data_IF_479588208895
#
_entry.id   IF_479588208895
#
_cell.length_a   1.000
_cell.length_b   1.000
_cell.length_c   1.000
_cell.angle_alpha   90.00
_cell.angle_beta   90.00
_cell.angle_gamma   90.00
#
_symmetry.space_group_name_H-M   'P 1'
#
loop_
_entity.id
_entity.type
_entity.pdbx_description
1 polymer ?
#
# COMPACT_ATOMS: atom_id res chain seq x y z
N UNK A 1 -10.64 -5.97 -13.65
CA UNK A 1 -10.14 -7.16 -14.46
C UNK A 1 -8.78 -7.43 -14.38
N UNK A 2 -8.61 -9.30 -13.67
CA UNK A 2 -7.42 -9.70 -14.05
C UNK A 2 -7.56 -10.47 -15.34
N UNK A 3 -6.64 -10.25 -16.26
CA UNK A 3 -6.83 -11.21 -17.37
C UNK A 3 -5.88 -12.46 -16.56
N UNK A 4 -5.77 -13.90 -17.43
CA UNK A 4 -5.18 -14.69 -17.07
C UNK A 4 -3.66 -13.99 -18.18
N UNK A 5 -2.59 -14.31 -16.98
CA UNK A 5 -1.36 -14.29 -17.99
C UNK A 5 -0.37 -15.57 -18.33
N UNK A 6 0.57 -15.14 -19.39
CA UNK A 6 1.04 -16.05 -20.06
C UNK A 6 2.33 -16.69 -19.39
N UNK A 7 2.47 -15.36 -18.59
CA UNK A 7 3.97 -15.96 -17.74
C UNK A 7 3.51 -17.21 -16.66
N UNK A 8 4.06 -17.95 -16.42
CA UNK A 8 4.20 -19.36 -15.46
C UNK A 8 5.25 -18.32 -13.88
N UNK A 9 3.90 -18.07 -13.04
CA UNK A 9 4.60 -17.21 -11.89
C UNK A 9 5.73 -18.10 -11.15
N UNK A 10 6.76 -18.14 -10.70
CA UNK A 10 6.78 -18.53 -9.11
C UNK A 10 5.87 -19.00 -8.23
N UNK A 11 6.20 -20.18 -7.66
CA UNK A 11 5.87 -21.05 -6.36
C UNK A 11 6.29 -20.52 -5.35
N UNK A 12 5.54 -19.01 -4.52
CA UNK A 12 6.08 -18.69 -3.33
C UNK A 12 4.81 -19.16 -2.28
N UNK A 13 5.76 -18.44 -0.81
CA UNK A 13 4.47 -19.08 0.33
C UNK A 13 3.66 -17.50 0.22
N UNK A 14 2.17 -17.98 0.01
CA UNK A 14 1.38 -16.91 0.50
C UNK A 14 1.86 -16.48 1.97
N UNK A 15 1.47 -14.76 1.55
CA UNK A 15 1.47 -13.78 3.02
C UNK A 15 0.43 -12.95 2.88
N UNK A 16 -0.04 -12.56 4.11
CA UNK A 16 -0.71 -11.37 3.62
C UNK A 16 -0.34 -10.24 4.51
N UNK A 17 -0.49 -9.16 3.60
CA UNK A 17 -0.01 -7.32 3.75
C UNK A 17 -1.81 -6.89 4.17
N UNK A 18 -1.85 -6.53 5.30
CA UNK A 18 -3.33 -6.52 5.86
C UNK A 18 -4.20 -7.48 5.64
N UNK A 19 -5.42 -7.09 4.81
CA UNK A 19 -6.18 -7.78 3.99
C UNK A 19 -6.07 -8.24 2.39
N UNK A 20 -4.46 -7.91 2.13
CA UNK A 20 -4.11 -8.55 0.38
C UNK A 20 -3.55 -9.34 0.47
N UNK A 21 -3.69 -10.69 0.18
CA UNK A 21 -2.88 -11.81 -0.32
C UNK A 21 -1.34 -11.59 -0.80
N UNK A 22 -0.16 -11.88 -0.89
CA UNK A 22 0.60 -11.96 -1.45
C UNK A 22 1.42 -12.92 -2.06
N UNK A 23 1.56 -13.32 -3.14
CA UNK A 23 2.09 -14.70 -3.46
C UNK A 23 1.53 -15.98 -3.87
N UNK A 24 2.06 -17.31 -3.82
CA UNK A 24 1.11 -18.17 -3.98
C UNK A 24 0.52 -17.82 -5.20
N UNK A 25 -0.99 -18.69 -4.74
CA UNK A 25 -2.04 -18.29 -5.75
C UNK A 25 -2.85 -17.25 -6.16
N UNK A 26 -2.10 -16.09 -5.38
CA UNK A 26 -3.16 -14.65 -5.36
C UNK A 26 -2.80 -14.22 -6.33
N UNK A 27 -3.44 -13.35 -6.97
CA UNK A 27 -3.48 -12.30 -7.93
C UNK A 27 -1.93 -11.30 -7.83
N UNK A 28 -1.29 -10.82 -8.88
CA UNK A 28 -0.49 -10.02 -8.65
C UNK A 28 -1.01 -8.72 -8.22
N UNK A 29 -0.67 -8.55 -6.71
CA UNK A 29 -0.96 -6.91 -6.27
C UNK A 29 -0.60 -5.75 -6.76
N UNK A 30 -1.21 -4.83 -6.66
CA UNK A 30 -0.71 -3.66 -7.09
C UNK A 30 -0.07 -2.66 -6.25
N UNK A 31 1.17 -2.47 -5.82
CA UNK A 31 1.47 -1.26 -5.33
C UNK A 31 2.09 0.28 -5.55
N UNK A 32 1.77 1.14 -4.75
CA UNK A 32 2.12 2.02 -5.05
C UNK A 32 2.79 2.73 -3.84
N UNK A 33 3.45 4.21 -3.82
CA UNK A 33 3.99 5.23 -2.76
C UNK A 33 3.67 6.16 -2.81
N UNK A 34 3.51 7.43 -1.72
CA UNK A 34 3.24 8.48 -1.39
C UNK A 34 4.34 9.33 -1.93
N UNK A 35 4.28 10.29 -2.38
CA UNK A 35 5.23 11.99 -2.59
C UNK A 35 5.46 12.96 -2.29
N UNK A 36 3.54 12.74 -0.92
CA UNK A 36 3.38 13.80 -0.37
C UNK A 36 4.53 13.74 0.63
N UNK A 37 4.69 15.02 1.75
CA UNK A 37 5.26 14.90 3.34
C UNK A 37 4.39 14.50 4.26
N UNK A 38 5.05 12.76 4.65
CA UNK A 38 4.22 12.36 5.29
C UNK A 38 3.99 13.14 6.92
N UNK A 39 4.77 14.24 7.33
CA UNK A 39 3.58 15.02 8.16
C UNK A 39 2.79 16.03 7.43
N UNK A 40 2.74 16.61 6.54
CA UNK A 40 0.92 16.74 6.24
C UNK A 40 0.17 15.50 6.13
N UNK A 41 -0.79 15.00 7.18
CA UNK A 41 -1.27 13.98 7.26
C UNK A 41 -2.55 14.38 6.50
N UNK A 42 -2.87 15.29 6.54
CA UNK A 42 -4.16 15.84 5.37
C UNK A 42 -3.78 15.48 3.91
N UNK A 43 -2.82 16.05 3.26
CA UNK A 43 -2.16 15.62 2.20
C UNK A 43 -2.09 14.08 1.56
N UNK A 44 -1.10 13.28 2.52
CA UNK A 44 -0.79 12.12 2.33
C UNK A 44 -1.85 11.18 1.87
N UNK A 45 -3.26 11.67 3.43
CA UNK A 45 -4.51 11.00 3.33
C UNK A 45 -5.12 11.34 2.17
N UNK A 46 -5.28 12.47 1.33
CA UNK A 46 -5.90 12.65 0.27
C UNK A 46 -4.84 12.21 -0.76
N UNK A 47 -3.77 11.99 -0.85
CA UNK A 47 -3.22 11.34 -2.09
C UNK A 47 -3.54 9.44 -1.86
N UNK A 48 -3.57 9.16 -0.88
CA UNK A 48 -3.29 7.46 -0.64
C UNK A 48 -5.02 6.99 -1.00
N UNK A 49 -6.47 7.74 -0.90
CA UNK A 49 -7.62 8.20 -1.44
C UNK A 49 -7.68 7.98 -2.91
N UNK A 50 -6.53 8.62 -3.11
CA UNK A 50 -6.54 8.94 -5.11
C UNK A 50 -5.89 7.85 -5.50
N UNK A 51 -5.22 6.75 -5.03
CA UNK A 51 -4.32 5.55 -5.50
C UNK A 51 -5.45 4.25 -5.34
N UNK A 52 -6.31 4.52 -4.09
CA UNK A 52 -7.20 3.56 -3.56
C UNK A 52 -8.40 3.52 -4.75
N UNK A 53 -8.63 5.00 -5.12
CA UNK A 53 -9.84 4.78 -6.14
C UNK A 53 -9.38 4.65 -7.86
N UNK A 54 -7.61 4.31 -7.36
CA UNK A 54 -7.35 4.13 -8.97
C UNK A 54 -6.96 2.20 -9.36
N UNK A 55 -7.31 1.74 -7.65
CA UNK A 55 -6.88 0.54 -7.66
C UNK A 55 -6.05 -0.31 -7.45
N UNK A 56 -4.99 0.78 -6.62
CA UNK A 56 -3.97 0.23 -5.70
C UNK A 56 -4.47 -0.89 -4.38
N UNK A 57 -3.67 -2.23 -4.12
CA UNK A 57 -4.27 -2.77 -3.17
C UNK A 57 -3.22 -2.34 -1.73
N UNK A 58 -2.07 -2.05 -2.50
CA UNK A 58 -0.96 -1.61 -0.97
C UNK A 58 -0.46 -0.06 -1.15
N UNK A 59 -0.30 1.02 -0.09
CA UNK A 59 0.17 2.01 -0.36
C UNK A 59 1.80 2.16 0.15
N UNK A 60 2.62 2.61 -0.08
CA UNK A 60 4.04 2.54 0.66
C UNK A 60 4.12 4.34 1.52
N UNK A 61 4.47 4.31 2.24
CA UNK A 61 4.92 5.89 2.69
C UNK A 61 6.15 6.08 3.23
N UNK A 62 6.83 7.28 3.27
CA UNK A 62 7.83 7.64 3.79
C UNK A 62 7.89 7.84 5.09
N UNK A 63 9.06 7.09 6.81
CA UNK A 63 9.06 7.16 7.62
C UNK A 63 10.53 7.33 8.06
N UNK A 64 11.18 8.57 6.87
CA UNK A 64 12.27 8.87 7.78
C UNK A 64 13.13 8.91 9.71
N UNK A 65 12.08 9.67 10.26
CA UNK A 65 11.77 10.07 11.58
C UNK A 65 10.92 9.82 12.46
N UNK A 66 10.92 9.81 13.67
CA UNK A 66 9.89 9.60 15.04
C UNK A 66 8.83 10.49 14.48
N UNK A 67 8.50 11.97 13.62
CA UNK A 67 8.04 12.47 13.59
C UNK A 67 6.61 12.28 12.50
N UNK A 68 7.40 11.65 11.32
CA UNK A 68 7.14 10.94 10.50
C UNK A 68 6.12 9.78 10.96
N UNK A 69 6.93 9.15 12.01
CA UNK A 69 6.29 7.76 12.41
C UNK A 69 4.93 7.83 12.97
N UNK A 70 5.13 9.35 14.29
CA UNK A 70 3.60 9.58 14.64
C UNK A 70 2.64 9.89 13.61
N UNK A 71 2.58 10.96 12.45
CA UNK A 71 2.24 11.03 11.56
C UNK A 71 1.27 9.73 10.80
N UNK A 72 2.12 8.63 10.38
CA UNK A 72 2.08 8.26 10.12
C UNK A 72 1.03 6.67 10.65
N UNK A 73 0.99 6.83 11.90
CA UNK A 73 0.45 6.45 12.84
C UNK A 73 -1.43 6.68 12.67
N UNK A 74 -1.61 8.63 12.83
CA UNK A 74 -2.17 9.04 12.30
C UNK A 74 -3.27 8.70 10.86
N UNK A 75 -2.03 8.51 10.01
CA UNK A 75 -2.30 8.11 8.68
C UNK A 75 -3.02 7.05 8.37
N UNK A 76 -2.71 6.16 9.13
CA UNK A 76 -3.31 4.35 9.01
C UNK A 76 -4.56 4.96 10.14
N UNK A 77 -4.89 5.06 10.49
CA UNK A 77 -6.75 5.55 11.33
C UNK A 77 -7.25 6.06 9.93
N UNK A 78 -6.98 6.60 9.27
CA UNK A 78 -7.73 7.61 8.37
C UNK A 78 -7.83 7.02 6.81
N UNK A 79 -7.08 5.79 6.35
CA UNK A 79 -7.43 5.26 5.35
C UNK A 79 -7.41 3.71 5.32
N UNK A 80 -8.22 2.72 5.02
CA UNK A 80 -8.50 1.36 4.36
C UNK A 80 -7.47 0.89 3.97
N UNK A 81 -6.70 1.17 3.16
CA UNK A 81 -5.62 0.73 1.95
C UNK A 81 -4.80 -0.01 3.38
N UNK A 82 -4.38 -1.62 3.43
CA UNK A 82 -2.69 -1.53 3.91
C UNK A 82 -1.54 -0.87 3.75
N UNK A 83 -1.12 -0.14 4.32
CA UNK A 83 0.28 0.53 4.73
C UNK A 83 1.69 -0.03 4.77
N UNK A 84 2.57 0.63 4.40
CA UNK A 84 4.36 -0.26 4.14
C UNK A 84 5.06 1.09 4.51
N UNK A 85 5.52 0.88 5.31
CA UNK A 85 6.72 2.17 6.43
C UNK A 85 7.75 1.89 5.70
N UNK A 86 8.24 2.84 4.64
CA UNK A 86 9.93 3.00 4.40
C UNK A 86 10.53 3.95 5.00
#
# INVERSE_FOLDING_TARGET
>A
MHGESPIKRRVSRKIWVGSVPVGGDAPIAVQSMTNSDTNDVAATVAQINRLEAAGVDIVRVSVPDMDAAEAFGRIKQLVKVPLVAD
#
